data_IF_951333857151
#
_entry.id   IF_951333857151
#
_cell.length_a   1.000
_cell.length_b   1.000
_cell.length_c   1.000
_cell.angle_alpha   90.00
_cell.angle_beta   90.00
_cell.angle_gamma   90.00
#
_symmetry.space_group_name_H-M   'P 1'
#
loop_
_entity.id
_entity.type
_entity.pdbx_description
1 polymer ?
#
# COMPACT_ATOMS: atom_id res chain seq x y z
N UNK A 1 -1.57 -24.75 -10.02
CA UNK A 1 -1.52 -25.49 -9.54
C UNK A 1 -2.49 -26.08 -8.48
N UNK A 2 -2.21 -25.07 -7.16
CA UNK A 2 -3.04 -25.21 -6.28
C UNK A 2 -4.33 -25.40 -6.55
N UNK A 3 -4.99 -24.28 -6.76
CA UNK A 3 -6.43 -24.37 -7.24
C UNK A 3 -7.30 -25.23 -8.25
N UNK A 4 -6.57 -25.71 -9.09
CA UNK A 4 -6.78 -27.05 -10.08
C UNK A 4 -6.80 -28.00 -9.04
N UNK A 5 -5.95 -28.61 -8.39
CA UNK A 5 -6.03 -29.66 -7.41
C UNK A 5 -7.07 -29.46 -6.40
N UNK A 6 -7.41 -28.54 -5.77
CA UNK A 6 -8.61 -27.95 -5.22
C UNK A 6 -10.11 -28.43 -5.62
N UNK A 7 -10.16 -27.97 -7.43
CA UNK A 7 -10.97 -28.62 -8.09
C UNK A 7 -11.28 -29.54 -8.60
N UNK A 8 -10.30 -30.76 -8.59
CA UNK A 8 -10.19 -32.29 -9.16
C UNK A 8 -10.59 -33.02 -7.65
N UNK A 9 -10.35 -32.19 -6.92
CA UNK A 9 -10.59 -33.44 -5.33
C UNK A 9 -11.62 -32.50 -4.42
N UNK A 10 -12.75 -32.26 -5.18
CA UNK A 10 -13.56 -30.85 -4.61
C UNK A 10 -14.29 -31.68 -3.53
N UNK A 11 -14.89 -33.51 -3.73
CA UNK A 11 -15.34 -34.10 -2.61
C UNK A 11 -14.26 -33.98 -1.19
N UNK A 12 -13.61 -34.22 -1.29
CA UNK A 12 -12.92 -34.42 -0.15
C UNK A 12 -12.59 -33.22 0.82
N UNK A 13 -13.27 -31.92 0.09
CA UNK A 13 -12.33 -30.56 0.91
C UNK A 13 -13.79 -30.00 1.13
N UNK A 14 -15.54 -30.99 0.38
CA UNK A 14 -16.80 -30.41 0.78
C UNK A 14 -16.91 -30.88 1.96
N UNK A 15 -16.41 -31.38 2.96
CA UNK A 15 -16.52 -32.03 4.40
C UNK A 15 -16.60 -31.31 5.21
N UNK A 16 -14.78 -30.90 4.94
CA UNK A 16 -14.38 -29.62 5.55
C UNK A 16 -14.63 -28.37 5.68
N UNK A 17 -14.87 -27.54 4.47
CA UNK A 17 -14.59 -26.42 4.38
C UNK A 17 -15.94 -25.64 3.27
N UNK A 18 -16.97 -26.65 3.32
CA UNK A 18 -18.12 -26.18 3.64
C UNK A 18 -17.96 -26.51 1.80
N UNK A 19 -19.27 -26.26 1.07
CA UNK A 19 -19.25 -26.52 -0.54
C UNK A 19 -18.71 -25.32 -1.54
N UNK A 20 -17.82 -26.34 -2.36
CA UNK A 20 -16.63 -25.34 -3.22
C UNK A 20 -17.00 -26.28 -4.18
N UNK A 21 -17.64 -24.88 -5.26
CA UNK A 21 -18.24 -25.08 -6.66
C UNK A 21 -17.04 -25.38 -7.43
N UNK A 22 -17.02 -26.11 -8.59
CA UNK A 22 -16.00 -25.27 -9.79
C UNK A 22 -16.52 -23.82 -10.30
N UNK A 23 -17.28 -23.18 -10.58
CA UNK A 23 -17.64 -22.04 -10.84
C UNK A 23 -17.07 -20.87 -9.78
N UNK A 24 -16.37 -21.29 -8.66
CA UNK A 24 -15.89 -20.44 -7.75
C UNK A 24 -14.53 -20.55 -8.26
N UNK A 25 -14.12 -21.70 -8.47
CA UNK A 25 -12.82 -21.95 -8.51
C UNK A 25 -12.20 -21.11 -9.64
N UNK A 26 -13.22 -21.49 -10.91
CA UNK A 26 -13.02 -20.92 -11.87
C UNK A 26 -12.94 -19.22 -12.28
N UNK A 27 -13.88 -18.71 -10.82
CA UNK A 27 -13.77 -17.19 -10.98
C UNK A 27 -12.24 -16.60 -10.84
N UNK A 28 -12.13 -17.64 -9.30
CA UNK A 28 -10.45 -16.65 -8.70
C UNK A 28 -9.61 -17.05 -9.82
N UNK A 29 -9.36 -18.49 -10.62
CA UNK A 29 -8.49 -18.56 -11.50
C UNK A 29 -8.63 -17.17 -12.59
N UNK A 30 -10.11 -16.92 -12.96
CA UNK A 30 -9.72 -16.33 -13.96
C UNK A 30 -9.42 -14.47 -13.34
N UNK A 31 -9.90 -14.72 -11.98
CA UNK A 31 -9.21 -13.26 -11.20
C UNK A 31 -7.72 -13.23 -11.04
N UNK A 32 -7.18 -14.65 -11.28
CA UNK A 32 -5.68 -14.48 -11.07
C UNK A 32 -4.74 -14.28 -11.92
N UNK A 33 -5.25 -14.74 -13.29
CA UNK A 33 -4.91 -14.99 -14.71
C UNK A 33 -4.31 -13.59 -15.17
N UNK A 34 -4.41 -12.08 -14.57
CA UNK A 34 -4.86 -10.97 -15.24
C UNK A 34 -3.19 -10.81 -14.61
N UNK A 35 -2.91 -10.88 -13.11
CA UNK A 35 -2.09 -10.77 -12.16
C UNK A 35 -0.65 -11.41 -12.58
N UNK A 36 -0.72 -12.85 -13.15
CA UNK A 36 0.16 -13.74 -14.00
C UNK A 36 1.01 -12.90 -15.29
N UNK A 37 -0.18 -12.18 -16.13
CA UNK A 37 0.42 -11.57 -17.38
C UNK A 37 0.72 -10.80 -17.01
N UNK A 38 0.54 -10.07 -15.95
CA UNK A 38 1.23 -8.87 -15.80
C UNK A 38 2.54 -8.85 -15.47
N UNK A 39 3.28 -10.10 -14.91
CA UNK A 39 4.66 -10.40 -14.19
C UNK A 39 4.59 -10.85 -12.70
N UNK A 40 3.49 -11.22 -12.52
CA UNK A 40 3.34 -11.69 -11.69
C UNK A 40 3.96 -13.05 -11.03
N UNK A 41 4.35 -13.62 -11.71
CA UNK A 41 5.33 -15.23 -11.29
C UNK A 41 6.76 -14.01 -11.13
N UNK A 42 7.31 -13.39 -11.81
CA UNK A 42 8.26 -12.42 -11.04
C UNK A 42 8.46 -11.69 -9.91
N UNK A 43 7.18 -11.45 -9.93
CA UNK A 43 6.54 -10.44 -8.36
C UNK A 43 6.29 -11.24 -6.88
N UNK A 44 5.76 -12.52 -6.91
CA UNK A 44 5.67 -13.81 -6.40
C UNK A 44 6.35 -14.54 -5.88
N UNK A 45 7.81 -14.24 -6.47
CA UNK A 45 9.09 -15.80 -6.65
C UNK A 45 9.54 -15.63 -5.29
N UNK A 46 10.74 -16.28 -5.43
CA UNK A 46 11.81 -16.29 -4.22
C UNK A 46 13.00 -15.62 -4.73
N UNK A 47 13.55 -14.57 -4.09
CA UNK A 47 13.35 -14.51 -2.59
C UNK A 47 12.31 -13.48 -2.58
N UNK A 48 11.18 -13.77 -1.15
CA UNK A 48 10.76 -13.08 -0.93
C UNK A 48 10.47 -11.52 -0.04
N UNK A 49 10.10 -10.56 0.18
CA UNK A 49 10.30 -9.42 0.28
C UNK A 49 10.47 -9.51 1.92
N UNK A 50 11.08 -8.92 2.76
CA UNK A 50 10.76 -8.97 4.39
C UNK A 50 11.34 -7.45 4.48
N UNK A 51 10.19 -6.79 5.04
CA UNK A 51 9.82 -5.39 5.84
C UNK A 51 11.05 -5.53 6.91
N UNK A 52 11.17 -6.29 7.46
CA UNK A 52 12.22 -5.97 8.78
C UNK A 52 13.37 -6.07 7.75
N UNK A 53 13.87 -6.25 6.76
CA UNK A 53 14.82 -5.85 6.25
C UNK A 53 15.54 -4.41 6.37
N UNK A 54 14.04 -3.53 6.11
CA UNK A 54 14.29 -2.12 5.45
C UNK A 54 14.24 -1.60 7.02
N UNK A 55 14.10 -2.19 7.67
CA UNK A 55 14.60 -1.39 9.25
C UNK A 55 15.92 -1.36 9.91
N UNK A 56 16.76 -2.41 9.00
CA UNK A 56 18.41 -2.80 9.64
C UNK A 56 18.99 -1.66 9.37
N UNK A 57 20.15 -1.50 10.60
CA UNK A 57 21.25 -0.28 10.71
C UNK A 57 22.30 -0.73 10.13
N UNK A 58 22.99 0.60 9.84
CA UNK A 58 24.38 0.11 9.31
C UNK A 58 25.48 0.09 10.41
N UNK A 59 26.64 -0.32 10.21
CA UNK A 59 27.47 -0.75 11.66
C UNK A 59 27.64 0.71 12.58
N UNK A 60 27.71 1.73 12.09
CA UNK A 60 27.74 3.21 12.09
C UNK A 60 26.62 3.03 13.07
N UNK A 61 25.70 2.93 13.11
CA UNK A 61 24.25 3.01 14.08
C UNK A 61 22.99 3.29 13.04
N UNK A 62 23.75 4.06 11.82
CA UNK A 62 22.58 4.80 11.08
C UNK A 62 21.29 3.85 10.62
N UNK A 63 20.11 4.38 10.25
CA UNK A 63 18.64 3.62 9.50
C UNK A 63 19.64 3.65 7.64
N UNK A 64 18.99 2.25 7.52
CA UNK A 64 19.01 1.73 6.15
C UNK A 64 18.13 3.10 5.54
N UNK A 65 18.78 3.49 4.02
CA UNK A 65 17.92 3.98 2.93
C UNK A 65 17.62 2.61 2.12
N UNK A 66 16.15 2.63 1.78
CA UNK A 66 15.60 1.77 0.95
C UNK A 66 14.82 2.31 0.07
N UNK A 67 15.20 2.44 -1.66
CA UNK A 67 14.69 3.12 -2.67
C UNK A 67 13.93 1.80 -3.10
N UNK A 68 12.60 1.54 -3.27
CA UNK A 68 11.47 0.65 -3.98
C UNK A 68 11.28 1.86 -5.17
N UNK A 69 11.64 0.90 -6.24
CA UNK A 69 11.16 1.69 -7.62
C UNK A 69 10.29 0.99 -8.36
N UNK A 70 9.30 2.08 -8.18
CA UNK A 70 7.55 1.55 -8.79
C UNK A 70 7.38 1.76 -10.26
N UNK A 71 8.23 2.02 -11.17
CA UNK A 71 8.06 2.70 -12.49
C UNK A 71 7.45 1.44 -13.33
N UNK A 72 7.55 -0.02 -12.77
CA UNK A 72 7.15 -0.75 -13.51
C UNK A 72 5.53 -1.45 -13.25
N UNK A 73 5.55 -1.45 -11.90
CA UNK A 73 4.46 -1.65 -11.08
C UNK A 73 3.36 -0.83 -11.40
N UNK A 74 3.90 0.51 -11.36
CA UNK A 74 2.36 1.40 -11.48
C UNK A 74 2.16 1.31 -12.90
N UNK A 75 2.36 0.99 -13.84
CA UNK A 75 2.47 0.59 -14.88
C UNK A 75 1.07 -0.95 -15.52
N UNK A 76 1.08 -1.67 -13.71
CA UNK A 76 -0.66 -2.58 -13.52
C UNK A 76 -0.79 -2.46 -12.25
N UNK A 77 -2.10 -1.42 -12.13
CA UNK A 77 -2.57 -1.04 -11.30
C UNK A 77 -2.87 -2.42 -10.11
N UNK A 78 -3.33 -3.00 -10.94
CA UNK A 78 -3.64 -4.18 -10.11
C UNK A 78 -3.11 -5.29 -9.07
N UNK A 79 -1.49 -5.00 -9.95
CA UNK A 79 -0.48 -5.45 -8.99
C UNK A 79 -0.03 -4.22 -7.91
N UNK A 80 -0.09 -3.68 -8.61
CA UNK A 80 0.55 -2.46 -7.58
C UNK A 80 -0.19 -2.18 -6.62
N UNK A 81 -1.83 -2.15 -6.39
CA UNK A 81 -2.97 -2.28 -5.62
C UNK A 81 -2.32 -3.38 -4.61
N UNK A 82 -1.93 -4.51 -5.27
CA UNK A 82 -2.28 -6.05 -4.19
C UNK A 82 -0.64 -5.72 -3.33
N UNK A 83 0.22 -5.33 -3.95
CA UNK A 83 1.60 -4.90 -3.18
C UNK A 83 1.47 -3.74 -2.12
N UNK A 84 0.49 -2.58 -2.70
CA UNK A 84 0.51 -1.62 -1.57
C UNK A 84 -0.59 -2.37 -0.03
N UNK A 85 -1.46 -3.12 -0.83
CA UNK A 85 -2.09 -3.62 0.38
C UNK A 85 -1.21 -5.23 1.12
N UNK A 86 -0.90 -6.06 0.37
CA UNK A 86 0.22 -6.88 1.52
C UNK A 86 1.28 -5.77 2.03
N UNK A 87 1.87 -5.05 1.73
CA UNK A 87 2.71 -4.26 2.30
C UNK A 87 2.38 -3.55 3.64
N UNK A 88 1.31 -2.78 3.32
CA UNK A 88 0.59 -2.10 4.62
C UNK A 88 -0.10 -3.06 5.42
N UNK A 89 -0.62 -4.39 5.62
CA UNK A 89 -1.14 -5.38 5.99
C UNK A 89 0.19 -5.69 6.76
N UNK A 90 1.15 -6.34 6.21
CA UNK A 90 2.75 -6.88 6.70
C UNK A 90 3.05 -6.06 7.43
N UNK A 91 3.15 -4.69 7.55
CA UNK A 91 3.55 -3.75 8.84
C UNK A 91 2.88 -3.72 9.61
N UNK A 92 1.28 -4.05 9.17
CA UNK A 92 0.71 -4.21 11.11
C UNK A 92 1.06 -5.16 11.66
N UNK A 93 1.13 -6.39 10.86
CA UNK A 93 1.27 -7.81 11.43
C UNK A 93 3.01 -7.54 12.26
N UNK A 94 3.63 -7.44 11.79
CA UNK A 94 5.15 -7.16 12.21
C UNK A 94 5.25 -5.98 13.34
N UNK A 95 4.62 -5.04 13.26
CA UNK A 95 5.34 -4.18 13.99
C UNK A 95 4.41 -3.91 15.59
N UNK A 96 4.71 -3.95 16.31
CA UNK A 96 4.46 -4.10 17.74
C UNK A 96 4.34 -2.71 17.98
N UNK A 97 2.81 -2.89 18.90
CA UNK A 97 3.02 -1.14 19.25
C UNK A 97 3.76 -1.01 20.23
N UNK A 98 4.21 0.59 19.95
CA UNK A 98 5.18 1.02 20.48
C UNK A 98 5.46 2.31 21.33
N UNK A 99 4.15 2.60 21.26
CA UNK A 99 3.57 4.02 22.26
C UNK A 99 4.09 5.00 20.94
N UNK A 100 4.74 6.85 21.89
CA UNK A 100 4.95 7.98 21.35
C UNK A 100 6.24 7.67 21.68
N UNK A 101 7.17 7.44 20.51
CA UNK A 101 8.48 7.43 20.47
C UNK A 101 8.93 8.57 20.01
N UNK A 102 10.36 9.23 20.75
CA UNK A 102 10.82 10.31 20.12
C UNK A 102 11.59 10.38 18.96
N UNK A 103 11.47 9.11 18.23
CA UNK A 103 12.18 9.33 17.11
C UNK A 103 11.61 7.86 16.28
N UNK A 104 11.06 8.06 14.88
CA UNK A 104 10.29 7.13 14.13
C UNK A 104 11.14 6.18 14.31
N UNK A 105 10.69 4.56 14.16
CA UNK A 105 11.93 3.57 13.66
C UNK A 105 12.14 3.06 12.24
N UNK A 106 11.17 4.02 11.67
CA UNK A 106 10.96 3.71 10.02
C UNK A 106 10.17 4.87 9.54
N UNK A 107 10.42 5.04 7.94
CA UNK A 107 9.45 6.40 7.75
C UNK A 107 9.78 5.92 6.21
N UNK A 108 7.96 6.30 5.68
CA UNK A 108 7.54 5.85 4.22
C UNK A 108 7.92 7.61 3.75
N UNK A 109 8.44 7.64 2.72
CA UNK A 109 8.09 8.55 1.47
C UNK A 109 7.15 8.57 0.49
N UNK A 110 6.22 8.79 0.40
CA UNK A 110 5.04 8.09 -1.04
C UNK A 110 5.58 9.24 -1.96
N UNK A 111 6.14 9.06 -2.70
CA UNK A 111 6.69 10.06 -4.03
C UNK A 111 5.30 9.75 -5.06
N UNK A 112 4.57 10.60 -5.74
CA UNK A 112 3.72 11.02 -6.45
C UNK A 112 2.48 10.35 -6.09
N UNK A 113 2.22 10.85 -4.57
CA UNK A 113 1.29 9.95 -3.69
C UNK A 113 -0.19 10.07 -4.24
N UNK A 114 -0.52 11.01 -5.16
CA UNK A 114 -1.52 10.51 -6.03
C UNK A 114 -2.35 9.28 -6.55
N UNK A 115 -1.27 8.42 -6.43
CA UNK A 115 -0.94 7.16 -7.18
C UNK A 115 -2.16 6.49 -6.17
N UNK A 116 -1.78 6.71 -5.25
CA UNK A 116 -2.23 5.91 -4.02
C UNK A 116 -3.75 6.03 -3.59
N UNK A 117 -4.24 7.05 -4.42
CA UNK A 117 -5.66 7.38 -3.91
C UNK A 117 -6.64 7.58 -4.88
N UNK A 118 -5.99 7.82 -6.52
CA UNK A 118 -6.66 7.77 -7.73
C UNK A 118 -6.95 6.55 -8.41
N UNK A 119 -8.49 6.01 -8.84
CA UNK A 119 -8.78 5.15 -9.20
C UNK A 119 -8.05 3.52 -8.94
N UNK A 120 -7.83 3.48 -8.11
CA UNK A 120 -7.71 2.47 -6.80
C UNK A 120 -8.57 1.80 -5.93
N UNK A 121 -8.60 0.32 -5.86
CA UNK A 121 -9.17 -0.29 -5.41
C UNK A 121 -10.28 0.30 -4.08
N UNK A 122 -11.36 0.65 -3.54
CA UNK A 122 -11.90 0.80 -2.00
C UNK A 122 -11.34 0.30 -0.86
N UNK A 123 -11.25 -1.35 -1.11
CA UNK A 123 -9.96 -2.03 -0.28
C UNK A 123 -8.48 -1.20 0.09
N UNK A 124 -7.94 -0.78 -0.73
CA UNK A 124 -6.77 -0.08 -0.84
C UNK A 124 -6.71 1.11 -0.20
N UNK A 125 -7.76 2.04 -0.86
CA UNK A 125 -7.71 2.87 -0.27
C UNK A 125 -8.20 3.42 2.05
N UNK A 126 -9.63 2.15 1.93
CA UNK A 126 -9.80 2.18 3.24
C UNK A 126 -8.40 1.19 3.79
N UNK A 127 -7.94 0.84 3.40
CA UNK A 127 -6.08 0.14 4.21
C UNK A 127 -5.27 1.21 4.47
N UNK A 128 -5.16 2.08 3.45
CA UNK A 128 -4.34 3.71 3.83
C UNK A 128 -4.76 4.36 4.31
N UNK A 129 -5.66 4.67 4.40
CA UNK A 129 -6.73 5.59 5.48
C UNK A 129 -6.39 5.26 7.02
N UNK A 130 -6.67 3.62 7.15
CA UNK A 130 -6.33 3.33 8.55
C UNK A 130 -4.81 2.91 8.69
N UNK A 131 -4.02 2.98 7.99
CA UNK A 131 -2.43 2.73 8.32
C UNK A 131 -2.12 4.19 8.46
N UNK A 132 -2.71 5.18 7.91
CA UNK A 132 -2.14 6.67 8.12
C UNK A 132 -2.83 6.76 9.65
N UNK A 133 -3.68 6.45 10.03
CA UNK A 133 -4.59 6.66 11.27
C UNK A 133 -3.79 6.05 12.64
N UNK A 134 -3.28 4.92 12.16
CA UNK A 134 -3.23 3.90 13.66
C UNK A 134 -1.36 4.13 13.39
N UNK A 135 -0.73 4.35 12.03
CA UNK A 135 0.44 3.49 11.91
C UNK A 135 2.14 3.97 13.28
N UNK A 136 1.49 5.27 13.03
CA UNK A 136 2.02 6.29 14.78
C UNK A 136 2.38 5.63 15.49
N UNK A 137 1.41 4.59 16.59
CA UNK A 137 1.57 4.20 17.64
C UNK A 137 2.73 2.87 16.88
N UNK A 138 2.59 2.62 15.87
CA UNK A 138 3.77 1.74 16.03
C UNK A 138 5.02 1.92 15.83
N UNK A 139 5.31 3.50 15.65
CA UNK A 139 6.94 3.86 15.88
C UNK A 139 7.30 3.93 13.73
N UNK A 140 6.28 4.29 13.06
CA UNK A 140 6.38 4.65 11.90
C UNK A 140 6.15 6.22 11.39
N UNK A 141 6.41 6.97 10.37
CA UNK A 141 6.56 8.06 9.86
C UNK A 141 6.31 8.20 8.57
N UNK A 142 4.97 8.91 8.39
CA UNK A 142 4.39 8.74 6.51
C UNK A 142 4.74 10.31 5.88
N UNK A 143 5.13 10.41 4.84
CA UNK A 143 5.25 11.93 4.57
C UNK A 143 4.77 11.49 2.98
N UNK A 144 3.74 12.31 2.77
CA UNK A 144 2.87 12.16 1.37
C UNK A 144 3.90 13.37 0.31
N UNK A 145 4.45 12.98 -0.86
CA UNK A 145 4.69 14.25 -1.68
C UNK A 145 3.80 14.05 -2.88
N UNK A 146 3.25 15.00 -3.20
CA UNK A 146 2.45 15.58 -4.28
C UNK A 146 2.07 16.89 -5.07
N UNK A 147 1.94 17.23 -5.88
CA UNK A 147 1.70 18.08 -6.93
C UNK A 147 0.53 18.90 -6.68
N UNK A 148 0.00 18.51 -6.24
CA UNK A 148 -1.30 19.21 -5.66
C UNK A 148 -2.21 18.67 -4.51
N UNK A 149 -2.84 20.05 -3.58
CA UNK A 149 -3.48 19.18 -1.81
C UNK A 149 -4.39 18.54 -2.59
N UNK A 150 -4.85 19.12 -3.72
CA UNK A 150 -6.39 18.13 -3.68
C UNK A 150 -6.69 16.35 -3.96
N UNK A 151 -4.95 15.89 -3.77
CA UNK A 151 -4.88 14.60 -4.59
C UNK A 151 -4.89 13.37 -3.91
N UNK A 152 -5.10 14.39 -2.11
CA UNK A 152 -4.93 13.21 -1.00
C UNK A 152 -6.51 13.68 -0.83
N UNK A 153 -7.23 12.09 -0.22
CA UNK A 153 -8.41 12.62 0.67
C UNK A 153 -8.32 13.38 1.50
N UNK A 154 -9.41 14.19 1.76
CA UNK A 154 -9.76 14.85 2.96
C UNK A 154 -9.82 14.13 4.40
N UNK A 155 -9.93 12.70 4.45
CA UNK A 155 -10.24 11.83 5.24
C UNK A 155 -8.27 11.34 5.99
N UNK A 156 -8.02 11.60 4.94
CA UNK A 156 -6.44 10.90 5.18
C UNK A 156 -5.12 12.44 5.36
N UNK A 157 -5.96 13.37 4.98
CA UNK A 157 -5.89 14.66 5.10
C UNK A 157 -5.80 15.42 6.84
N UNK A 158 -6.87 14.91 7.38
CA UNK A 158 -7.29 15.27 8.53
C UNK A 158 -6.68 14.49 9.41
N UNK A 159 -5.75 13.07 9.22
CA UNK A 159 -4.68 12.38 10.02
C UNK A 159 -3.27 13.09 10.25
N UNK A 160 -3.09 14.05 8.60
CA UNK A 160 -1.36 15.17 9.00
C UNK A 160 -1.30 15.62 9.67
N UNK A 161 -0.40 15.75 10.66
CA UNK A 161 0.05 16.75 11.42
C UNK A 161 0.51 18.15 11.00
N UNK A 162 1.50 17.73 10.07
CA UNK A 162 2.12 18.86 9.45
C UNK A 162 2.01 19.23 7.91
N UNK A 163 2.10 20.15 7.05
CA UNK A 163 2.20 20.46 6.04
C UNK A 163 3.78 21.36 5.24
N UNK A 164 4.20 20.71 4.30
CA UNK A 164 5.26 21.72 4.40
C UNK A 164 4.81 21.35 2.47
N UNK A 165 4.74 23.04 2.26
CA UNK A 165 3.97 23.42 0.88
C UNK A 165 5.35 24.95 0.32
N UNK A 166 5.35 24.00 -0.88
CA UNK A 166 6.64 24.80 -1.82
C UNK A 166 5.88 25.32 -2.66
N UNK A 167 6.51 26.26 -3.52
CA UNK A 167 5.89 27.61 -4.29
C UNK A 167 5.03 26.86 -5.22
N UNK A 168 3.52 27.16 -4.96
CA UNK A 168 2.50 26.60 -5.72
C UNK A 168 1.87 27.73 -6.70
N UNK A 169 2.09 27.28 -8.31
CA UNK A 169 1.75 27.99 -8.95
C UNK A 169 0.12 27.50 -9.32
N UNK A 170 -0.85 28.66 -9.08
CA UNK A 170 -2.00 27.95 -8.83
C UNK A 170 -2.53 29.59 -9.62
N UNK A 171 -3.04 29.22 -11.07
CA UNK A 171 -3.33 29.81 -12.67
C UNK A 171 -4.98 29.69 -12.47
N UNK A 172 -6.17 28.82 -11.90
CA UNK A 172 -7.04 28.74 -11.71
C UNK A 172 -7.79 29.07 -10.99
N UNK A 173 -9.03 29.40 -10.69
CA UNK A 173 -9.81 29.59 -9.34
C UNK A 173 -9.79 28.28 -8.50
N UNK A 174 -10.22 27.06 -8.80
CA UNK A 174 -10.13 25.95 -8.45
C UNK A 174 -8.72 25.63 -7.50
N UNK A 175 -7.48 25.97 -8.33
CA UNK A 175 -6.35 25.82 -7.79
C UNK A 175 -6.05 27.09 -6.37
N UNK A 176 -6.43 28.01 -6.88
CA UNK A 176 -6.55 29.37 -5.66
C UNK A 176 -7.52 28.73 -4.73
N UNK A 177 -8.42 28.12 -5.48
CA UNK A 177 -9.43 27.77 -3.89
C UNK A 177 -8.41 26.91 -2.55
N UNK A 178 -8.44 25.75 -3.70
CA UNK A 178 -7.24 24.75 -3.11
C UNK A 178 -6.25 24.99 -2.28
N UNK A 179 -5.29 26.25 -2.47
CA UNK A 179 -4.19 26.56 -2.03
C UNK A 179 -4.69 27.55 -0.59
N UNK A 180 -5.63 28.05 -1.03
CA UNK A 180 -6.44 29.09 0.35
C UNK A 180 -6.85 27.69 0.80
N UNK A 181 -7.21 27.01 0.79
CA UNK A 181 -7.90 25.92 1.89
C UNK A 181 -6.64 25.08 3.11
N UNK A 182 -5.74 25.13 2.30
CA UNK A 182 -4.49 24.01 2.52
C UNK A 182 -3.33 25.19 3.57
N UNK A 183 -4.24 26.25 3.24
CA UNK A 183 -3.21 27.57 3.91
C UNK A 183 -3.71 27.48 5.62
N UNK A 184 -4.97 27.43 5.83
CA UNK A 184 -5.89 27.51 6.98
C UNK A 184 -5.33 26.48 7.62
#
# INVERSE_FOLDING_TARGET
AMLTYVNEHRTEYMMTYGNITSQSVTAILRALLPLEQQGGELFFGEPALDIRDWMRTTADGRGMINVLDCVKLVQNPTLYASFLLWMLSELFEILPEAGDLDKPRMVFFFDEAHMLFRDVPTVLLQKVEQTVKLIRSRGVGVYFVTQSPSDIPDTVLAQLSNRVQHALRAYTPAELKAVRTAAR
#
